data_IF_139124012689
#
_entry.id   IF_139124012689
#
_cell.length_a   1.000
_cell.length_b   1.000
_cell.length_c   1.000
_cell.angle_alpha   90.00
_cell.angle_beta   90.00
_cell.angle_gamma   90.00
#
_symmetry.space_group_name_H-M   'P 1'
#
loop_
_entity.id
_entity.type
_entity.pdbx_description
1 polymer ?
#
# COMPACT_ATOMS: atom_id res chain seq x y z
N UNK A 1 3.20 5.60 -7.78
CA UNK A 1 4.31 5.06 -7.17
C UNK A 1 5.40 3.92 -7.86
N UNK A 2 4.67 3.06 -8.11
CA UNK A 2 5.28 1.89 -9.11
C UNK A 2 5.21 2.25 -10.74
N UNK A 3 4.75 3.23 -11.24
CA UNK A 3 4.55 3.79 -12.84
C UNK A 3 5.83 5.17 -13.05
N UNK A 4 6.02 5.44 -11.00
CA UNK A 4 7.09 6.61 -11.44
C UNK A 4 8.29 5.98 -11.17
N UNK A 5 8.10 4.82 -10.21
CA UNK A 5 9.74 4.40 -10.20
C UNK A 5 9.93 3.30 -11.48
N UNK A 6 9.02 3.27 -12.10
CA UNK A 6 9.39 2.45 -13.05
C UNK A 6 9.86 3.24 -14.54
N UNK A 7 9.50 4.20 -14.50
CA UNK A 7 9.48 5.49 -15.72
C UNK A 7 10.99 6.03 -14.87
N UNK A 8 11.31 6.12 -13.74
CA UNK A 8 12.85 6.97 -13.35
C UNK A 8 13.76 5.56 -13.65
N UNK A 9 13.50 4.17 -13.46
CA UNK A 9 14.34 2.98 -13.77
C UNK A 9 14.62 3.65 -15.41
N UNK A 10 13.97 3.58 -16.10
CA UNK A 10 13.67 3.10 -17.62
C UNK A 10 14.51 4.57 -17.92
N UNK A 11 14.32 5.64 -17.46
CA UNK A 11 15.20 6.80 -17.70
C UNK A 11 16.58 6.86 -17.50
N UNK A 12 16.82 6.25 -16.10
CA UNK A 12 17.96 6.17 -15.68
C UNK A 12 19.02 5.28 -16.65
N UNK A 13 18.51 3.77 -17.27
CA UNK A 13 19.19 2.63 -17.80
C UNK A 13 19.08 3.26 -19.00
N UNK A 14 18.05 4.61 -19.65
CA UNK A 14 18.60 4.80 -20.81
C UNK A 14 19.89 5.77 -21.31
N UNK A 15 19.85 6.66 -20.20
CA UNK A 15 20.40 7.78 -19.75
C UNK A 15 22.35 6.97 -19.33
N UNK A 16 22.07 5.73 -19.05
CA UNK A 16 23.28 5.11 -18.85
C UNK A 16 23.99 4.36 -19.75
N UNK A 17 22.78 3.82 -20.78
CA UNK A 17 23.24 3.20 -22.05
C UNK A 17 24.21 4.49 -23.14
N UNK A 18 23.19 5.22 -23.01
CA UNK A 18 23.63 6.66 -23.76
C UNK A 18 25.16 7.19 -23.81
N UNK A 19 25.01 7.60 -22.51
CA UNK A 19 27.05 7.86 -22.19
C UNK A 19 27.56 6.83 -22.25
N UNK A 20 27.69 5.28 -21.87
CA UNK A 20 28.50 4.22 -22.56
C UNK A 20 28.99 4.23 -23.73
N UNK A 21 27.82 4.39 -24.66
CA UNK A 21 27.73 5.00 -26.24
C UNK A 21 28.62 5.51 -26.99
N UNK A 22 28.35 7.01 -25.89
CA UNK A 22 28.97 8.17 -26.39
C UNK A 22 30.32 8.30 -25.66
N UNK A 23 31.19 7.08 -24.87
CA UNK A 23 32.19 7.59 -24.22
C UNK A 23 33.09 5.90 -24.90
N UNK A 24 32.88 5.41 -25.67
CA UNK A 24 33.41 4.32 -26.18
C UNK A 24 34.84 3.63 -25.97
N UNK A 25 35.50 5.18 -26.36
CA UNK A 25 37.29 5.39 -26.62
C UNK A 25 37.91 5.39 -24.98
N UNK A 26 37.15 6.05 -24.25
CA UNK A 26 37.23 6.29 -23.03
C UNK A 26 37.33 4.66 -21.89
N UNK A 27 36.35 3.86 -22.35
CA UNK A 27 35.65 2.45 -21.84
C UNK A 27 36.95 1.75 -22.54
N UNK A 28 37.27 1.83 -23.74
CA UNK A 28 38.41 0.65 -24.66
C UNK A 28 39.82 1.16 -23.65
N UNK A 29 40.28 2.53 -23.26
CA UNK A 29 41.47 2.75 -22.44
C UNK A 29 41.80 1.71 -21.35
N UNK A 30 42.99 1.48 -20.99
CA UNK A 30 43.35 0.40 -20.26
C UNK A 30 43.78 1.16 -18.53
N UNK A 31 42.40 0.12 -17.77
CA UNK A 31 42.28 0.18 -15.87
C UNK A 31 43.51 0.21 -15.76
N UNK A 32 44.39 -0.57 -16.04
CA UNK A 32 45.67 -0.64 -15.29
C UNK A 32 46.12 -2.39 -15.89
N UNK A 33 47.19 -3.32 -15.22
CA UNK A 33 47.57 -4.45 -15.25
C UNK A 33 46.95 -4.68 -13.83
N UNK A 34 46.16 -6.30 -13.77
CA UNK A 34 45.69 -6.63 -12.13
C UNK A 34 46.46 -8.06 -12.37
N UNK A 35 47.80 -8.07 -11.13
CA UNK A 35 48.49 -9.52 -11.25
C UNK A 35 46.92 -10.42 -10.06
N UNK A 36 46.73 -11.28 -10.49
CA UNK A 36 46.04 -12.33 -10.00
C UNK A 36 46.22 -13.69 -10.62
N UNK A 37 47.28 -13.99 -8.55
CA UNK A 37 47.27 -15.47 -8.75
C UNK A 37 48.57 -15.74 -9.48
N UNK A 38 49.43 -14.86 -9.71
CA UNK A 38 50.90 -14.94 -10.93
C UNK A 38 50.06 -14.99 -12.31
N UNK A 39 49.01 -14.54 -13.01
CA UNK A 39 48.59 -14.07 -14.07
C UNK A 39 48.48 -12.43 -14.19
N UNK A 40 49.46 -12.05 -14.92
CA UNK A 40 48.95 -10.58 -15.60
C UNK A 40 47.43 -10.37 -16.51
N UNK A 41 46.49 -10.16 -16.30
CA UNK A 41 45.49 -9.36 -16.39
C UNK A 41 45.83 -8.16 -17.23
N UNK A 42 45.41 -7.42 -18.28
CA UNK A 42 45.41 -6.17 -18.45
C UNK A 42 43.92 -6.14 -18.49
N UNK A 43 43.64 -5.15 -17.52
CA UNK A 43 42.06 -4.51 -17.84
C UNK A 43 41.55 -3.44 -18.28
N UNK A 44 40.49 -3.30 -19.30
CA UNK A 44 40.26 -2.17 -19.63
C UNK A 44 39.41 -1.41 -18.65
N UNK A 45 38.70 -0.09 -18.94
CA UNK A 45 37.97 0.83 -18.11
C UNK A 45 36.43 -0.13 -17.70
N UNK A 46 36.24 -0.36 -19.41
CA UNK A 46 35.05 -0.89 -19.58
C UNK A 46 34.78 -2.10 -19.43
N UNK A 47 35.55 -3.37 -18.85
CA UNK A 47 35.33 -4.94 -18.32
C UNK A 47 35.28 -4.14 -16.88
N UNK A 48 36.35 -3.38 -16.05
CA UNK A 48 35.65 -2.79 -14.34
C UNK A 48 34.26 -2.56 -14.45
N UNK A 49 34.21 -1.40 -15.13
CA UNK A 49 32.59 -0.91 -15.09
C UNK A 49 31.98 -1.92 -14.84
N UNK A 50 31.97 -2.75 -15.85
CA UNK A 50 30.77 -4.24 -16.09
C UNK A 50 31.01 -4.90 -15.19
N UNK A 51 32.02 -5.29 -14.34
CA UNK A 51 32.03 -5.99 -13.60
C UNK A 51 31.47 -4.93 -12.05
N UNK A 52 31.84 -4.08 -12.13
CA UNK A 52 31.22 -3.43 -11.26
C UNK A 52 29.40 -2.51 -11.02
N UNK A 53 29.00 -2.35 -12.44
CA UNK A 53 27.59 -2.16 -12.67
C UNK A 53 26.90 -3.71 -12.37
N UNK A 54 27.27 -4.95 -12.51
CA UNK A 54 26.73 -6.34 -12.45
C UNK A 54 26.82 -6.60 -11.04
N UNK A 55 27.59 -6.36 -9.98
CA UNK A 55 27.65 -6.25 -8.65
C UNK A 55 26.66 -5.54 -8.12
N UNK A 56 26.49 -4.10 -8.54
CA UNK A 56 26.11 -2.88 -7.98
C UNK A 56 24.12 -3.32 -8.68
N UNK A 57 23.82 -4.15 -9.61
CA UNK A 57 22.75 -4.68 -10.22
C UNK A 57 22.46 -5.86 -9.46
N UNK A 58 23.16 -6.77 -9.22
CA UNK A 58 22.48 -7.74 -8.36
C UNK A 58 22.20 -7.66 -6.90
N UNK A 59 23.07 -6.23 -5.97
CA UNK A 59 23.22 -5.52 -4.48
C UNK A 59 21.57 -4.56 -4.68
N UNK A 60 21.44 -4.69 -5.70
CA UNK A 60 20.40 -3.29 -6.12
C UNK A 60 18.88 -4.52 -5.96
N UNK A 61 18.91 -5.79 -6.61
CA UNK A 61 18.16 -6.50 -6.76
C UNK A 61 17.78 -7.05 -5.29
N UNK A 62 18.70 -7.58 -4.38
CA UNK A 62 18.85 -8.17 -3.23
C UNK A 62 17.91 -7.37 -2.20
N UNK A 63 18.41 -5.72 -2.64
CA UNK A 63 18.17 -4.52 -1.89
C UNK A 63 16.84 -4.42 -1.94
N UNK A 64 15.76 -4.38 -3.37
CA UNK A 64 14.45 -3.97 -3.66
C UNK A 64 13.92 -5.24 -3.14
N UNK A 65 14.02 -6.74 -2.80
CA UNK A 65 13.76 -7.58 -2.73
C UNK A 65 13.46 -7.53 -1.18
N UNK A 66 14.13 -7.19 -0.05
CA UNK A 66 14.47 -6.75 1.13
C UNK A 66 13.39 -5.54 1.36
N UNK A 67 13.16 -4.40 0.59
CA UNK A 67 12.49 -3.35 0.95
C UNK A 67 10.93 -3.74 0.22
N UNK A 68 10.52 -4.45 -0.20
CA UNK A 68 9.52 -5.35 -0.90
C UNK A 68 8.89 -5.60 0.10
N UNK A 69 9.65 -6.36 0.41
CA UNK A 69 9.05 -7.40 1.92
C UNK A 69 8.66 -6.13 3.03
N UNK A 70 8.92 -5.33 3.29
CA UNK A 70 8.42 -4.17 3.96
C UNK A 70 7.31 -3.48 3.94
N UNK A 71 7.38 -3.16 2.53
CA UNK A 71 6.23 -2.50 1.76
C UNK A 71 4.92 -2.99 1.61
N UNK A 72 4.95 -4.21 1.27
CA UNK A 72 3.78 -5.33 1.60
C UNK A 72 2.51 -5.77 2.82
N UNK A 73 3.83 -5.31 4.01
CA UNK A 73 3.14 -5.06 5.38
C UNK A 73 2.33 -3.70 5.98
N UNK A 74 3.15 -2.59 5.33
CA UNK A 74 2.32 -1.51 5.34
C UNK A 74 1.01 -0.92 4.16
N UNK A 75 1.36 -1.87 3.30
CA UNK A 75 -0.39 -1.91 2.45
C UNK A 75 -1.37 -2.78 3.00
N UNK A 76 -0.94 -3.94 3.74
CA UNK A 76 -1.69 -5.07 4.38
C UNK A 76 -2.45 -4.25 5.70
N UNK A 77 -1.48 -3.37 6.47
CA UNK A 77 -1.23 -2.93 7.60
C UNK A 77 -2.70 -1.17 7.67
N UNK A 78 -2.46 -1.24 6.08
CA UNK A 78 -3.58 0.18 6.09
C UNK A 78 -5.00 -0.50 5.44
N UNK A 79 -4.93 -1.54 4.89
CA UNK A 79 -5.85 -2.18 4.41
C UNK A 79 -7.19 -2.81 5.88
N UNK A 80 -6.40 -3.42 6.51
CA UNK A 80 -6.92 -3.85 7.99
C UNK A 80 -7.43 -2.86 9.20
N UNK A 81 -6.60 -1.46 8.59
CA UNK A 81 -7.37 -0.25 9.43
C UNK A 81 -8.08 0.69 8.73
N UNK A 82 -8.37 0.12 7.37
CA UNK A 82 -9.41 0.67 6.60
C UNK A 82 -10.68 -0.20 7.02
N UNK A 83 -10.34 -1.50 7.42
CA UNK A 83 -11.78 -3.05 7.38
C UNK A 83 -11.72 -2.35 8.85
N UNK A 84 -11.06 -2.01 9.49
CA UNK A 84 -11.77 -1.78 10.98
C UNK A 84 -12.20 -0.61 11.43
N UNK A 85 -11.70 0.33 10.92
CA UNK A 85 -12.67 1.64 10.86
C UNK A 85 -14.37 1.60 10.03
N UNK A 86 -14.26 0.81 9.20
CA UNK A 86 -15.68 0.84 8.74
C UNK A 86 -16.36 -0.15 9.27
N UNK A 87 -16.51 -1.44 10.02
CA UNK A 87 -16.85 -2.35 11.05
C UNK A 87 -17.71 -1.29 12.22
N UNK A 88 -16.46 -0.32 12.81
CA UNK A 88 -16.54 0.77 13.33
C UNK A 88 -17.84 1.54 13.15
N UNK A 89 -17.83 1.80 12.35
CA UNK A 89 -18.96 3.05 11.47
C UNK A 89 -20.16 1.85 11.66
N UNK A 90 -20.45 0.32 11.05
CA UNK A 90 -21.36 0.34 10.95
C UNK A 90 -22.08 -0.20 12.35
N UNK A 91 -21.04 -0.44 13.12
CA UNK A 91 -21.81 -0.60 14.69
C UNK A 91 -22.12 0.41 14.91
N UNK A 92 -22.04 1.99 15.05
CA UNK A 92 -22.45 3.35 15.37
C UNK A 92 -23.87 3.56 14.39
N UNK A 93 -23.68 2.72 13.12
CA UNK A 93 -25.13 2.81 11.90
C UNK A 93 -25.94 1.88 12.95
N UNK A 94 -25.63 0.73 13.33
CA UNK A 94 -26.64 -0.44 13.91
C UNK A 94 -26.96 0.26 15.18
N UNK A 95 -26.23 0.64 16.18
CA UNK A 95 -26.80 1.33 17.33
C UNK A 95 -27.39 2.43 17.60
N UNK A 96 -27.40 3.07 16.49
CA UNK A 96 -28.00 4.33 16.10
C UNK A 96 -30.05 3.82 15.79
N UNK A 97 -29.14 2.61 15.12
CA UNK A 97 -31.19 2.22 14.50
C UNK A 97 -32.08 1.67 15.60
N UNK A 98 -31.18 0.61 16.38
CA UNK A 98 -31.69 0.39 17.47
C UNK A 98 -32.28 1.29 18.82
N UNK A 99 -31.55 2.54 18.90
CA UNK A 99 -31.33 3.52 19.77
C UNK A 99 -33.48 4.16 19.30
N UNK A 100 -33.04 4.12 17.52
CA UNK A 100 -34.78 4.49 17.25
C UNK A 100 -36.11 3.81 17.50
N UNK A 101 -35.44 2.77 17.22
CA UNK A 101 -36.65 1.59 17.36
C UNK A 101 -37.22 1.90 18.91
N UNK A 102 -36.19 1.42 19.69
CA UNK A 102 -36.49 1.21 21.22
C UNK A 102 -37.38 2.69 21.53
N UNK A 103 -36.78 3.69 20.79
CA UNK A 103 -37.67 4.84 21.36
C UNK A 103 -38.90 4.91 20.38
N UNK A 104 -39.44 4.75 19.55
CA UNK A 104 -40.59 4.34 18.41
C UNK A 104 -41.76 3.20 19.51
N UNK A 105 -40.89 2.00 20.03
CA UNK A 105 -41.41 1.22 20.57
C UNK A 105 -41.98 1.84 21.92
N UNK A 106 -41.20 2.56 22.84
CA UNK A 106 -41.58 3.64 24.04
C UNK A 106 -42.67 4.17 23.70
N UNK A 107 -42.39 5.02 22.62
CA UNK A 107 -43.71 5.84 22.15
C UNK A 107 -44.80 5.59 21.64
N UNK A 108 -45.04 4.11 21.62
CA UNK A 108 -45.98 3.43 21.15
C UNK A 108 -46.72 2.61 22.49
N UNK A 109 -45.55 2.28 22.91
CA UNK A 109 -46.50 1.65 24.22
C UNK A 109 -47.33 2.97 25.34
N UNK A 110 -46.42 4.10 25.40
CA UNK A 110 -46.96 5.40 25.98
C UNK A 110 -48.23 5.77 25.71
N UNK A 111 -48.43 5.42 24.40
CA UNK A 111 -49.58 6.03 23.15
C UNK A 111 -51.03 4.76 24.10
N UNK A 112 -50.57 3.65 23.63
CA UNK A 112 -51.16 2.42 23.94
C UNK A 112 -51.70 2.12 25.84
N UNK A 113 -50.61 2.30 26.46
CA UNK A 113 -51.01 2.86 28.05
C UNK A 113 -51.68 4.33 28.26
N UNK A 114 -52.17 5.09 27.42
CA UNK A 114 -52.66 6.43 27.28
C UNK A 114 -53.98 6.43 26.70
N UNK A 115 -54.28 4.95 26.42
CA UNK A 115 -55.68 4.73 25.89
C UNK A 115 -56.24 3.60 26.33
N UNK A 116 -56.92 3.56 27.85
CA UNK A 116 -57.46 2.95 28.49
C UNK A 116 -59.00 3.34 28.67
N UNK A 117 -59.09 4.78 28.08
CA UNK A 117 -60.35 5.45 29.01
C UNK A 117 -61.41 5.50 27.40
N UNK A 118 -60.69 5.23 26.14
CA UNK A 118 -61.74 5.25 25.20
C UNK A 118 -62.68 4.24 24.83
N UNK A 119 -62.07 3.15 25.40
CA UNK A 119 -62.78 1.94 25.33
C UNK A 119 -64.00 1.58 26.35
N UNK A 120 -64.06 2.76 28.08
CA UNK A 120 -64.55 3.07 28.90
C UNK A 120 -65.92 3.50 28.25
N UNK A 121 -65.38 5.17 27.64
CA UNK A 121 -66.40 5.84 27.48
C UNK A 121 -67.22 5.53 26.03
N UNK A 122 -67.06 4.26 25.38
CA UNK A 122 -67.87 3.90 24.54
C UNK A 122 -69.28 3.16 24.83
N UNK A 123 -68.62 2.26 26.19
CA UNK A 123 -69.26 1.23 26.80
C UNK A 123 -70.15 2.32 27.69
N UNK A 124 -69.94 3.37 28.24
CA UNK A 124 -71.13 4.02 28.94
C UNK A 124 -71.80 4.80 28.45
N UNK A 125 -71.69 5.57 27.18
CA UNK A 125 -72.57 5.77 26.88
C UNK A 125 -73.62 4.93 25.66
N UNK A 126 -73.36 3.73 25.75
CA UNK A 126 -74.86 2.94 25.05
C UNK A 126 -75.51 2.21 26.32
N UNK A 127 -75.33 3.02 27.60
CA UNK A 127 -76.15 2.65 28.52
C UNK A 127 -77.24 3.50 29.16
#
# INVERSE_FOLDING_TARGET
MIILGLLLLLGAAGLSIAAIVANQDAFAASAGTLELFGYSAQLTIGEVFLIGTGAGVVGLIGLLMLFSGMGRSARRRSATRRELAAQRAEMRELQRKNELAESSLESQRTADVRDPDLDRDEVRSAR
#
